data_IF_302580277741
#
_entry.id   IF_302580277741
#
_cell.length_a   1.000
_cell.length_b   1.000
_cell.length_c   1.000
_cell.angle_alpha   90.00
_cell.angle_beta   90.00
_cell.angle_gamma   90.00
#
_symmetry.space_group_name_H-M   'P 1'
#
loop_
_entity.id
_entity.type
_entity.pdbx_description
1 polymer ?
#
# COMPACT_ATOMS: atom_id res chain seq x y z
N UNK A 1 28.54 25.76 28.27
CA UNK A 1 28.45 24.26 27.99
C UNK A 1 29.46 23.47 27.48
N UNK A 2 29.54 22.20 27.59
CA UNK A 2 30.43 21.33 26.49
C UNK A 2 31.08 21.67 25.71
N UNK A 3 30.43 22.56 24.10
CA UNK A 3 31.42 22.94 23.55
C UNK A 3 32.60 24.22 24.23
N UNK A 4 31.90 24.67 24.94
CA UNK A 4 32.85 25.96 25.68
C UNK A 4 34.30 25.18 26.37
N UNK A 5 33.66 24.06 26.90
CA UNK A 5 35.05 23.72 27.09
C UNK A 5 36.19 22.98 26.55
N UNK A 6 35.67 22.64 25.48
CA UNK A 6 36.60 22.14 24.14
C UNK A 6 37.37 23.41 23.58
N UNK A 7 36.64 24.27 23.50
CA UNK A 7 37.48 25.30 22.97
C UNK A 7 37.91 26.10 24.05
N UNK A 8 37.96 25.85 25.10
CA UNK A 8 39.08 26.47 26.21
C UNK A 8 39.98 25.16 26.08
N UNK A 9 40.08 24.03 25.90
CA UNK A 9 41.30 23.04 25.43
C UNK A 9 41.98 23.76 24.30
N UNK A 10 41.34 23.89 23.41
CA UNK A 10 42.27 24.24 22.33
C UNK A 10 41.80 23.13 21.81
N UNK A 11 40.89 22.08 21.66
CA UNK A 11 40.40 21.00 20.59
C UNK A 11 39.66 21.93 19.46
N UNK A 12 39.61 21.77 18.37
CA UNK A 12 38.91 22.47 16.92
C UNK A 12 37.43 21.60 17.29
N UNK A 13 36.53 22.54 17.59
CA UNK A 13 35.61 21.88 17.34
C UNK A 13 34.58 22.05 16.40
N UNK A 14 33.84 20.63 15.71
CA UNK A 14 33.34 21.22 14.48
C UNK A 14 32.31 22.28 14.50
N UNK A 15 32.23 23.49 13.53
CA UNK A 15 30.81 24.32 14.12
C UNK A 15 29.72 23.79 14.19
N UNK A 16 29.16 23.15 15.51
CA UNK A 16 27.99 22.82 16.20
C UNK A 16 26.60 23.47 15.47
N UNK A 17 26.64 24.75 14.47
CA UNK A 17 25.85 25.47 13.67
C UNK A 17 25.59 24.64 12.74
N UNK A 18 26.03 23.58 11.92
CA UNK A 18 25.54 22.65 11.40
C UNK A 18 25.10 21.51 11.30
N UNK A 19 24.39 21.26 12.92
CA UNK A 19 23.96 20.30 13.70
C UNK A 19 22.01 20.21 13.40
N UNK A 20 22.08 21.95 14.13
CA UNK A 20 20.50 22.78 13.77
C UNK A 20 19.87 22.24 12.45
N UNK A 21 20.67 22.51 11.45
CA UNK A 21 19.97 22.13 10.19
C UNK A 21 19.65 20.71 9.46
N UNK A 22 20.46 19.57 10.30
CA UNK A 22 20.12 18.32 10.46
C UNK A 22 18.93 17.79 11.27
N UNK A 23 18.47 18.98 12.29
CA UNK A 23 16.76 17.74 12.70
C UNK A 23 15.89 17.89 11.79
N UNK A 24 16.08 17.23 10.69
CA UNK A 24 14.72 16.80 9.64
C UNK A 24 13.63 16.82 10.49
N UNK A 25 12.53 17.85 10.75
CA UNK A 25 11.62 17.92 11.61
C UNK A 25 10.74 16.79 10.91
N UNK A 26 11.04 15.55 11.33
CA UNK A 26 10.11 14.43 10.83
C UNK A 26 8.31 14.97 10.84
N UNK A 27 7.94 14.80 9.62
CA UNK A 27 6.67 15.22 9.76
C UNK A 27 5.82 13.97 10.34
N UNK A 28 5.10 14.27 11.60
CA UNK A 28 4.29 13.74 12.28
C UNK A 28 3.67 12.49 11.68
N UNK A 29 3.91 11.55 11.44
CA UNK A 29 3.23 9.98 10.19
C UNK A 29 1.73 10.23 11.28
N UNK A 30 0.67 10.82 9.86
CA UNK A 30 -0.17 10.24 10.18
C UNK A 30 -0.69 9.21 10.85
N UNK A 31 -1.07 8.16 11.95
CA UNK A 31 -1.63 7.05 11.93
C UNK A 31 -3.05 6.66 10.88
N UNK A 32 -2.49 5.91 10.27
CA UNK A 32 -4.48 5.31 9.78
C UNK A 32 -5.09 5.01 10.86
N UNK A 33 -6.15 5.53 10.77
CA UNK A 33 -7.33 4.85 11.30
C UNK A 33 -8.45 4.12 10.30
N UNK A 34 -8.36 3.02 10.39
CA UNK A 34 -9.67 2.20 9.72
C UNK A 34 -10.98 2.76 10.81
N UNK A 35 -12.07 2.71 9.46
CA UNK A 35 -13.20 3.27 9.57
C UNK A 35 -14.35 2.76 8.53
N UNK A 36 -15.82 2.08 9.22
CA UNK A 36 -16.27 0.89 8.99
C UNK A 36 -17.06 1.21 7.49
N UNK A 37 -16.70 2.76 6.84
CA UNK A 37 -16.92 2.99 5.52
C UNK A 37 -16.33 2.17 4.51
N UNK A 38 -15.19 1.22 4.94
CA UNK A 38 -14.78 0.65 4.08
C UNK A 38 -15.83 -0.48 3.31
N UNK A 39 -16.82 -0.83 4.46
CA UNK A 39 -17.52 -2.20 4.18
C UNK A 39 -18.24 -1.42 3.20
N UNK A 40 -19.01 -0.46 3.02
CA UNK A 40 -19.86 0.26 1.93
C UNK A 40 -19.32 0.61 0.56
N UNK A 41 -17.98 0.67 0.98
CA UNK A 41 -17.51 1.34 -0.40
C UNK A 41 -16.85 0.16 -1.32
N UNK A 42 -16.80 -1.36 -0.58
CA UNK A 42 -16.49 -2.63 -1.27
C UNK A 42 -18.42 -3.29 -1.66
N UNK A 43 -18.92 -2.95 -0.84
CA UNK A 43 -20.38 -3.02 -1.41
C UNK A 43 -21.19 -2.39 -2.82
N UNK A 44 -20.76 -1.29 -2.89
CA UNK A 44 -20.95 -0.44 -4.21
C UNK A 44 -20.47 -0.88 -5.10
N UNK A 45 -18.70 -1.09 -4.77
CA UNK A 45 -17.89 -1.33 -6.01
C UNK A 45 -18.08 -2.93 -6.55
N UNK A 46 -18.50 -4.07 -5.84
CA UNK A 46 -19.40 -5.18 -5.97
C UNK A 46 -20.51 -4.98 -6.61
N UNK A 47 -21.31 -4.48 -5.99
CA UNK A 47 -22.51 -3.59 -7.17
C UNK A 47 -22.49 -3.21 -8.40
N UNK A 48 -21.69 -2.42 -8.55
CA UNK A 48 -21.37 -1.60 -9.90
C UNK A 48 -20.48 -2.36 -10.98
N UNK A 49 -19.88 -3.52 -10.94
CA UNK A 49 -18.55 -4.47 -11.34
C UNK A 49 -19.69 -4.67 -12.62
N UNK A 50 -20.34 -4.83 -13.12
CA UNK A 50 -21.02 -4.83 -14.40
C UNK A 50 -20.92 -3.25 -14.97
N UNK A 51 -21.13 -2.59 -14.65
CA UNK A 51 -21.47 -1.20 -15.06
C UNK A 51 -20.05 -0.72 -15.33
N UNK A 52 -19.12 -0.58 -14.24
CA UNK A 52 -17.73 -0.54 -14.14
C UNK A 52 -16.48 -1.16 -14.38
N UNK A 53 -16.37 -2.40 -15.00
CA UNK A 53 -15.99 -3.60 -15.05
C UNK A 53 -14.06 -2.71 -14.94
N UNK A 54 -13.70 -2.13 -15.67
CA UNK A 54 -12.23 -1.53 -15.30
C UNK A 54 -11.97 -0.74 -13.64
N UNK A 55 -12.95 -0.21 -13.38
CA UNK A 55 -12.75 0.26 -12.30
C UNK A 55 -12.91 -0.76 -11.30
N UNK A 56 -13.39 -1.76 -11.06
CA UNK A 56 -13.58 -3.09 -10.13
C UNK A 56 -12.42 -3.82 -10.46
N UNK A 57 -11.79 -3.70 -11.89
CA UNK A 57 -9.97 -4.50 -11.53
C UNK A 57 -9.88 -3.46 -11.07
N UNK A 58 -9.43 -2.27 -11.10
CA UNK A 58 -8.83 -1.49 -10.46
C UNK A 58 -9.37 -1.44 -8.67
N UNK A 59 -10.12 -1.66 -8.53
CA UNK A 59 -10.65 -1.36 -6.85
C UNK A 59 -9.77 -3.15 -6.62
N UNK A 60 -9.86 -4.08 -7.03
CA UNK A 60 -9.53 -5.79 -6.41
C UNK A 60 -8.02 -5.67 -6.51
N UNK A 61 -7.45 -4.35 -7.61
CA UNK A 61 -5.71 -4.48 -7.44
C UNK A 61 -5.39 -3.64 -6.23
N UNK A 62 -6.18 -2.67 -6.22
CA UNK A 62 -5.72 -1.72 -4.82
C UNK A 62 -5.70 -2.00 -3.75
N UNK A 63 -7.14 -2.43 -3.46
CA UNK A 63 -7.96 -2.62 -2.37
C UNK A 63 -7.49 -4.33 -2.10
N UNK A 64 -7.45 -5.25 -2.75
CA UNK A 64 -7.31 -6.72 -2.47
C UNK A 64 -5.85 -7.23 -2.75
N UNK A 65 -4.83 -6.51 -3.24
CA UNK A 65 -3.97 -7.22 -3.67
C UNK A 65 -2.53 -5.76 -3.49
N UNK A 66 -3.20 -4.13 -3.01
CA UNK A 66 -2.41 -3.56 -2.69
C UNK A 66 -1.50 -3.05 -3.28
N UNK A 67 -2.19 -2.63 -4.99
CA UNK A 67 -1.37 -1.92 -5.77
C UNK A 67 -1.39 -0.63 -5.42
N UNK A 68 -0.17 0.13 -5.85
CA UNK A 68 -0.46 1.78 -6.05
C UNK A 68 -0.75 1.83 -7.50
N UNK A 69 -1.68 3.17 -7.63
CA UNK A 69 -2.18 3.64 -9.16
C UNK A 69 -1.21 3.21 -9.64
N UNK A 70 -0.04 3.87 -10.31
CA UNK A 70 0.88 3.53 -11.63
C UNK A 70 0.89 2.26 -11.50
N UNK A 71 1.10 1.27 -10.70
CA UNK A 71 1.24 -0.45 -10.37
C UNK A 71 -0.11 -0.95 -11.35
N UNK A 72 -0.90 -0.86 -10.84
CA UNK A 72 -2.55 -1.04 -11.25
C UNK A 72 -2.67 -0.66 -12.95
N UNK A 73 -2.13 0.21 -13.07
CA UNK A 73 -1.72 0.60 -15.10
C UNK A 73 -0.84 -0.71 -15.93
N UNK A 74 -0.18 -0.97 -15.11
CA UNK A 74 1.01 -1.31 -15.89
C UNK A 74 0.49 -2.90 -15.78
N UNK A 75 -0.19 -3.52 -14.64
CA UNK A 75 -0.74 -4.62 -14.33
C UNK A 75 -0.80 -5.72 -15.56
N UNK A 76 -0.41 -6.96 -16.07
CA UNK A 76 -0.32 -7.82 -16.96
C UNK A 76 -1.11 -9.25 -15.88
N UNK A 77 -1.94 -10.15 -17.05
CA UNK A 77 -2.60 -11.29 -16.55
C UNK A 77 -1.32 -12.29 -16.19
N UNK A 78 0.08 -11.96 -17.42
CA UNK A 78 1.12 -12.62 -16.99
C UNK A 78 1.97 -12.61 -15.52
N UNK A 79 1.87 -11.38 -14.75
CA UNK A 79 2.40 -11.28 -13.91
C UNK A 79 1.59 -11.79 -12.44
N UNK A 80 0.56 -12.56 -12.76
CA UNK A 80 0.22 -13.17 -11.58
C UNK A 80 0.22 -14.62 -11.77
N UNK A 81 0.53 -15.31 -10.69
CA UNK A 81 1.13 -16.41 -10.93
C UNK A 81 1.65 -17.00 -9.57
N UNK A 82 1.42 -18.38 -9.32
CA UNK A 82 1.56 -19.15 -8.00
C UNK A 82 3.48 -19.63 -8.27
N UNK A 83 3.77 -19.76 -7.43
CA UNK A 83 4.89 -20.51 -7.24
C UNK A 83 4.78 -21.70 -6.39
N UNK A 84 5.76 -22.62 -7.12
CA UNK A 84 5.85 -23.91 -6.54
C UNK A 84 5.07 -24.82 -5.13
N UNK A 85 5.14 -23.59 -4.59
CA UNK A 85 4.41 -23.94 -3.14
C UNK A 85 2.59 -23.80 -2.91
N UNK A 86 2.33 -23.01 -3.67
CA UNK A 86 0.90 -22.78 -4.13
C UNK A 86 0.50 -21.16 -4.07
N UNK A 87 1.75 -20.36 -3.23
CA UNK A 87 1.96 -19.22 -2.87
C UNK A 87 1.40 -18.30 -4.17
N UNK A 88 0.05 -17.47 -3.99
CA UNK A 88 -0.75 -16.45 -5.01
C UNK A 88 0.08 -15.18 -4.80
N UNK A 89 1.34 -14.55 -5.83
CA UNK A 89 2.11 -13.90 -6.43
C UNK A 89 1.54 -12.76 -7.04
N UNK A 90 2.01 -11.72 -7.01
CA UNK A 90 2.16 -10.72 -8.61
C UNK A 90 3.54 -10.33 -8.41
N UNK A 91 3.62 -9.63 -10.13
CA UNK A 91 5.08 -9.36 -10.28
C UNK A 91 4.75 -7.98 -10.46
N UNK A 92 5.95 -7.02 -9.87
CA UNK A 92 5.45 -5.71 -10.24
C UNK A 92 6.82 -5.92 -10.94
N UNK A 93 6.09 -4.58 -12.71
CA UNK A 93 7.73 -4.06 -13.14
C UNK A 93 8.18 -2.78 -12.08
N UNK A 94 9.03 -2.57 -12.26
CA UNK A 94 10.26 -1.16 -12.03
C UNK A 94 9.68 -0.82 -11.07
N UNK A 95 9.46 -0.94 -9.99
CA UNK A 95 8.63 -0.79 -8.53
C UNK A 95 9.53 0.59 -8.03
N UNK A 96 9.04 1.40 -7.24
CA UNK A 96 9.41 2.45 -6.19
C UNK A 96 10.47 2.30 -5.67
N UNK A 97 10.70 0.96 -4.77
CA UNK A 97 11.87 0.42 -4.03
C UNK A 97 13.53 0.34 -4.91
N UNK A 98 12.88 0.58 -5.99
CA UNK A 98 13.72 0.06 -7.01
C UNK A 98 14.25 -1.09 -7.58
N UNK A 99 15.73 -1.72 -8.64
CA UNK A 99 15.31 -3.16 -9.42
C UNK A 99 14.15 -2.99 -10.53
N UNK A 100 14.52 -4.20 -11.03
CA UNK A 100 13.72 -4.09 -12.36
C UNK A 100 12.54 -5.10 -12.39
N UNK A 101 11.95 -5.63 -11.60
CA UNK A 101 10.97 -6.33 -10.72
C UNK A 101 10.72 -6.71 -9.02
N UNK A 102 9.95 -6.54 -8.84
CA UNK A 102 9.70 -7.02 -7.58
C UNK A 102 8.40 -8.24 -7.40
N UNK A 103 8.84 -9.35 -6.44
CA UNK A 103 7.52 -10.32 -6.81
C UNK A 103 6.77 -10.06 -5.11
N UNK A 104 5.69 -10.05 -4.93
CA UNK A 104 4.69 -9.66 -3.97
C UNK A 104 3.88 -11.13 -3.34
N UNK A 105 3.90 -11.12 -2.22
CA UNK A 105 2.52 -12.26 -2.02
C UNK A 105 1.15 -11.32 -2.14
N UNK A 106 0.06 -12.31 -2.25
CA UNK A 106 -1.02 -11.48 -2.62
C UNK A 106 -1.94 -12.35 -1.88
N UNK A 107 -3.10 -11.75 -1.04
CA UNK A 107 -4.26 -12.53 -0.51
C UNK A 107 -4.86 -13.57 -1.60
N UNK A 108 -4.87 -14.75 -1.08
CA UNK A 108 -5.62 -16.08 -2.38
C UNK A 108 -6.73 -15.45 -2.76
N UNK A 109 -7.66 -14.69 -1.96
CA UNK A 109 -9.47 -14.83 -2.11
C UNK A 109 -9.11 -13.35 -3.42
N UNK A 110 -8.74 -12.50 -2.96
CA UNK A 110 -8.61 -11.15 -4.06
C UNK A 110 -7.82 -11.91 -5.34
N UNK A 111 -6.75 -12.42 -5.29
CA UNK A 111 -6.07 -13.23 -5.98
C UNK A 111 -6.98 -13.64 -7.00
N UNK A 112 -8.04 -14.99 -6.41
CA UNK A 112 -8.60 -15.09 -7.27
C UNK A 112 -9.79 -15.02 -8.12
N UNK A 113 -10.43 -13.86 -7.38
CA UNK A 113 -11.10 -12.78 -7.79
C UNK A 113 -10.87 -12.20 -9.16
N UNK A 114 -9.61 -11.53 -8.93
CA UNK A 114 -9.02 -11.03 -10.04
C UNK A 114 -8.55 -11.77 -11.08
N UNK A 115 -8.09 -13.38 -10.96
CA UNK A 115 -8.35 -14.21 -12.33
C UNK A 115 -9.50 -15.00 -12.71
N UNK A 116 -10.67 -14.72 -11.83
CA UNK A 116 -12.09 -14.76 -12.46
C UNK A 116 -12.26 -13.63 -13.44
N UNK A 117 -11.71 -12.68 -13.40
CA UNK A 117 -11.77 -11.43 -14.90
C UNK A 117 -11.19 -11.83 -15.76
N UNK A 118 -10.35 -12.69 -15.87
CA UNK A 118 -9.19 -12.78 -17.30
C UNK A 118 -10.20 -12.76 -18.48
N UNK A 119 -9.12 -12.29 -19.37
CA UNK A 119 -9.97 -12.45 -20.97
C UNK A 119 -8.61 -12.84 -21.64
N UNK A 120 -8.69 -11.97 -22.68
CA UNK A 120 -7.74 -12.51 -24.24
C UNK A 120 -6.94 -11.33 -24.24
N UNK A 121 -6.73 -10.01 -23.32
CA UNK A 121 -5.97 -9.08 -23.12
C UNK A 121 -5.13 -9.65 -22.18
N UNK A 122 -3.60 -8.80 -22.91
CA UNK A 122 -2.17 -8.96 -22.01
C UNK A 122 -2.52 -8.22 -20.74
N UNK A 123 -3.26 -7.20 -20.76
CA UNK A 123 -3.12 -5.86 -19.64
C UNK A 123 -4.55 -5.83 -18.92
N UNK A 124 -4.30 -6.18 -17.51
CA UNK A 124 -6.13 -6.43 -16.72
C UNK A 124 -6.62 -5.17 -16.55
N UNK A 125 -6.10 -3.96 -16.64
CA UNK A 125 -7.20 -2.86 -17.45
C UNK A 125 -6.62 -2.43 -18.64
N UNK A 126 -7.83 -2.02 -19.57
CA UNK A 126 -7.56 -1.71 -20.89
C UNK A 126 -8.26 -0.80 -20.87
N UNK A 127 -8.73 0.38 -19.69
CA UNK A 127 -8.67 1.89 -20.07
C UNK A 127 -7.52 2.45 -20.13
N UNK A 128 -7.88 3.80 -20.77
CA UNK A 128 -6.29 4.54 -20.84
C UNK A 128 -5.86 4.91 -19.55
N UNK A 129 -4.70 5.32 -19.40
CA UNK A 129 -4.22 6.00 -18.07
C UNK A 129 -4.88 6.85 -17.63
N UNK A 130 -5.55 7.90 -18.57
CA UNK A 130 -6.21 9.14 -17.85
C UNK A 130 -7.69 8.34 -17.08
N UNK A 131 -8.19 7.61 -18.07
CA UNK A 131 -9.56 7.20 -17.38
C UNK A 131 -9.32 6.11 -16.16
N UNK A 132 -8.34 5.76 -15.66
CA UNK A 132 -8.08 4.75 -14.54
C UNK A 132 -7.63 5.82 -13.59
N UNK A 133 -6.24 7.20 -13.69
CA UNK A 133 -5.87 7.86 -12.90
C UNK A 133 -6.68 8.66 -12.48
N UNK A 134 -7.91 9.28 -13.13
CA UNK A 134 -8.35 10.58 -12.91
C UNK A 134 -9.94 9.65 -12.40
N UNK A 135 -10.19 8.88 -13.68
CA UNK A 135 -12.37 8.12 -13.35
C UNK A 135 -12.19 7.48 -12.50
N UNK A 136 -11.28 6.49 -12.36
CA UNK A 136 -11.24 5.72 -10.76
C UNK A 136 -11.18 6.62 -9.67
N UNK A 137 -10.52 7.17 -9.39
CA UNK A 137 -10.77 8.90 -8.01
C UNK A 137 -11.90 9.02 -8.27
N UNK A 138 -12.48 9.78 -9.29
CA UNK A 138 -13.78 10.04 -9.17
C UNK A 138 -15.10 9.09 -8.79
N UNK A 139 -15.31 7.87 -9.62
CA UNK A 139 -15.79 6.56 -9.14
C UNK A 139 -15.77 6.83 -7.74
N UNK A 140 -14.74 6.10 -7.20
CA UNK A 140 -14.49 6.15 -6.05
C UNK A 140 -15.26 6.75 -4.73
N UNK A 141 -15.25 8.53 -5.42
CA UNK A 141 -15.78 9.52 -4.75
C UNK A 141 -16.95 9.75 -5.07
N UNK A 142 -17.72 9.21 -5.94
CA UNK A 142 -19.12 9.87 -6.80
C UNK A 142 -20.01 8.83 -6.18
N UNK A 143 -19.56 7.28 -6.70
CA UNK A 143 -20.53 6.45 -6.72
C UNK A 143 -20.39 5.75 -5.34
N UNK A 144 -18.90 5.31 -4.56
CA UNK A 144 -18.77 4.50 -3.48
C UNK A 144 -18.48 5.27 -1.93
N UNK A 145 -18.83 6.86 -2.54
CA UNK A 145 -18.98 7.74 -1.47
C UNK A 145 -17.76 8.33 -0.74
N UNK A 146 -16.80 8.08 -0.86
CA UNK A 146 -15.37 7.97 -0.37
C UNK A 146 -14.96 9.80 -0.51
N UNK A 147 -14.55 10.22 1.06
CA UNK A 147 -14.30 11.48 1.17
C UNK A 147 -13.22 11.51 1.17
N UNK A 148 -12.00 10.73 1.34
CA UNK A 148 -10.58 11.05 1.30
C UNK A 148 -10.15 11.46 0.14
N UNK A 149 -9.23 12.34 -0.04
CA UNK A 149 -8.52 13.14 -0.93
C UNK A 149 -7.79 12.46 -1.46
N UNK A 150 -7.32 11.37 -1.53
CA UNK A 150 -6.34 10.01 -2.30
C UNK A 150 -7.29 9.08 -2.08
N UNK A 151 -8.66 9.00 -2.86
CA UNK A 151 -9.16 7.44 -2.29
C UNK A 151 -8.60 6.28 -2.82
N UNK A 152 -7.50 6.44 -4.26
CA UNK A 152 -7.03 4.92 -4.52
C UNK A 152 -5.91 4.74 -3.80
N UNK A 153 -5.38 5.79 -3.14
CA UNK A 153 -4.56 5.59 -1.96
C UNK A 153 -5.28 5.02 -0.56
N UNK A 154 -6.03 5.47 -0.56
CA UNK A 154 -6.80 5.17 1.03
C UNK A 154 -7.02 3.58 0.56
N UNK A 155 -7.85 2.97 -0.26
CA UNK A 155 -8.24 1.57 -0.50
C UNK A 155 -6.54 0.39 -0.13
N UNK A 156 -5.83 1.44 -0.81
CA UNK A 156 -4.05 0.62 -0.41
C UNK A 156 -4.15 0.50 1.30
N UNK A 157 -4.40 1.66 1.58
CA UNK A 157 -4.05 1.61 3.10
C UNK A 157 -5.06 0.81 4.01
N UNK A 158 -6.41 0.42 3.27
CA UNK A 158 -7.21 -0.37 3.95
C UNK A 158 -6.21 -2.01 3.33
N UNK A 159 -6.01 -2.62 2.66
CA UNK A 159 -5.16 -3.63 1.94
C UNK A 159 -4.50 -4.26 3.30
N UNK A 160 -3.05 -3.14 3.13
CA UNK A 160 -2.81 -3.07 3.96
C UNK A 160 -2.85 -3.31 5.96
N UNK A 161 -4.04 -2.33 6.27
CA UNK A 161 -4.58 -2.86 7.25
C UNK A 161 -4.75 -4.18 7.64
N UNK A 162 -6.01 -4.40 6.83
CA UNK A 162 -6.95 -6.04 6.59
C UNK A 162 -5.19 -7.23 6.43
N UNK A 163 -3.93 -7.22 5.95
CA UNK A 163 -3.05 -7.43 6.29
C UNK A 163 -2.02 -7.61 7.25
N UNK A 164 -2.20 -6.80 8.02
CA UNK A 164 -1.83 -6.42 9.25
C UNK A 164 -2.34 -7.32 10.19
N UNK A 165 -3.85 -7.32 10.23
CA UNK A 165 -4.57 -8.55 11.22
C UNK A 165 -4.57 -9.48 10.68
N UNK A 166 -4.24 -10.40 9.83
CA UNK A 166 -3.87 -11.63 9.72
C UNK A 166 -2.74 -12.33 10.19
N UNK A 167 -1.61 -11.36 9.74
CA UNK A 167 -0.39 -11.70 9.40
C UNK A 167 0.41 -10.70 10.47
N UNK A 168 1.60 -11.17 10.37
CA UNK A 168 2.57 -9.99 11.07
C UNK A 168 3.43 -8.73 10.36
N UNK A 169 4.03 -8.02 10.62
CA UNK A 169 3.92 -6.43 10.24
C UNK A 169 5.42 -6.94 9.01
N UNK A 170 5.97 -7.84 9.05
CA UNK A 170 7.27 -8.17 8.06
C UNK A 170 6.32 -8.12 6.46
N UNK A 171 5.85 -9.38 6.68
CA UNK A 171 4.52 -9.85 5.94
C UNK A 171 3.75 -9.31 5.26
N UNK A 172 3.03 -8.21 5.75
CA UNK A 172 2.31 -7.16 5.47
C UNK A 172 2.87 -6.34 4.85
N UNK A 173 4.21 -5.67 5.04
CA UNK A 173 5.12 -5.03 4.42
C UNK A 173 5.47 -5.46 3.27
N UNK A 174 6.16 -6.53 3.18
CA UNK A 174 6.65 -7.62 1.98
C UNK A 174 5.36 -7.56 0.92
N UNK A 175 4.32 -7.87 1.30
CA UNK A 175 3.06 -7.77 0.05
C UNK A 175 2.50 -6.42 -0.38
N UNK A 176 2.73 -5.30 0.34
CA UNK A 176 2.64 -3.75 -0.11
C UNK A 176 4.05 -3.19 -0.67
N UNK A 177 5.00 -4.38 -0.79
CA UNK A 177 6.25 -3.61 -1.39
C UNK A 177 7.06 -2.39 -0.82
N UNK A 178 6.92 -2.24 0.67
CA UNK A 178 7.74 -1.35 0.95
C UNK A 178 9.02 -1.95 1.71
N UNK A 179 9.96 -0.78 1.25
CA UNK A 179 11.44 -1.10 1.11
C UNK A 179 11.62 -1.18 2.63
N UNK A 180 10.94 -0.90 3.65
CA UNK A 180 11.17 -0.75 5.04
C UNK A 180 10.27 -0.94 6.13
N UNK A 181 10.07 -1.90 6.78
CA UNK A 181 9.18 -2.17 7.56
C UNK A 181 8.29 -1.31 8.83
N UNK A 182 9.43 0.10 9.32
CA UNK A 182 9.55 1.24 9.74
C UNK A 182 8.19 1.77 8.86
N UNK A 183 8.02 2.08 7.30
CA UNK A 183 6.86 2.45 6.85
C UNK A 183 6.10 2.15 7.18
N UNK A 184 5.53 0.75 7.42
CA UNK A 184 4.26 -0.22 7.67
C UNK A 184 3.74 0.24 9.35
N UNK A 185 4.89 0.12 10.08
CA UNK A 185 5.03 0.25 11.68
C UNK A 185 4.43 1.47 11.74
N UNK A 186 5.14 2.84 11.48
CA UNK A 186 4.37 4.00 11.47
C UNK A 186 3.05 4.59 10.89
N UNK A 187 2.52 4.00 10.13
CA UNK A 187 0.98 4.19 9.48
C UNK A 187 0.30 2.71 10.60
N UNK A 188 0.59 1.81 10.96
CA UNK A 188 -0.73 1.33 11.91
C UNK A 188 -0.28 0.86 13.41
N UNK A 189 1.07 1.26 13.43
CA UNK A 189 1.01 1.22 14.75
C UNK A 189 0.06 1.64 15.98
N UNK A 190 -0.90 1.85 15.53
CA UNK A 190 -2.15 2.66 16.44
C UNK A 190 -2.85 1.22 16.83
N UNK A 191 -2.92 0.15 15.67
CA UNK A 191 -3.53 -1.10 15.59
C UNK A 191 -3.48 -1.61 17.25
N UNK A 192 -4.78 -2.04 17.85
CA UNK A 192 -4.45 -3.04 18.86
C UNK A 192 -3.48 -4.19 18.82
N UNK A 193 -2.03 -4.41 19.41
CA UNK A 193 -1.96 -5.59 19.11
C UNK A 193 -2.30 -6.04 20.06
N UNK A 194 -3.32 -7.55 19.17
CA UNK A 194 -3.52 -8.89 19.59
C UNK A 194 -2.54 -9.88 20.54
N UNK A 195 -2.11 -9.29 21.70
CA UNK A 195 -1.15 -10.14 22.46
C UNK A 195 -1.71 -11.71 22.65
N UNK A 196 -1.29 -12.61 21.99
CA UNK A 196 -1.32 -14.05 22.09
C UNK A 196 -1.56 -14.29 23.45
N UNK A 197 -2.76 -14.50 23.64
CA UNK A 197 -3.47 -15.48 24.78
C UNK A 197 -2.72 -16.58 24.76
N UNK A 198 -1.80 -16.48 26.07
CA UNK A 198 -1.02 -17.65 26.09
C UNK A 198 -2.20 -18.81 26.49
N UNK A 199 -2.41 -20.09 26.30
CA UNK A 199 -3.50 -21.01 25.90
C UNK A 199 -2.56 -21.64 27.53
N UNK A 200 -3.35 -21.39 28.30
CA UNK A 200 -3.13 -22.64 29.25
C UNK A 200 -3.27 -23.97 29.87
#
# INVERSE_FOLDING_TARGET
GMVEWYEEQGIETCHMASWTSLVVKAKPCKVFVPTDEINDVIAKCEKKRFEYPEYYKAFLLSYGLGLRNSEIRRAKWSDLYQDMDGNCLIRIHKPKSGGEFQDRPCDAHYWSKVIELRNFHDNIIQASEKVIREGFAQFLKKECGVKERRAVHLLRKYCGHRLMRGNDIYSASKALGHSDTKITDQIYSGLPTIRATKVG
#
